data_IF_049122932351
#
_entry.id   IF_049122932351
#
_cell.length_a   1.000
_cell.length_b   1.000
_cell.length_c   1.000
_cell.angle_alpha   90.00
_cell.angle_beta   90.00
_cell.angle_gamma   90.00
#
_symmetry.space_group_name_H-M   'P 1'
#
loop_
_entity.id
_entity.type
_entity.pdbx_description
1 polymer ?
#
# COMPACT_ATOMS: atom_id res chain seq x y z
N UNK A 1 8.52 -2.11 -29.01
CA UNK A 1 7.39 -2.98 -28.59
C UNK A 1 6.27 -1.48 -28.71
N UNK A 2 5.17 -1.93 -29.47
CA UNK A 2 3.98 -0.66 -29.22
C UNK A 2 3.73 -0.18 -27.64
N UNK A 3 3.30 1.20 -27.92
CA UNK A 3 3.15 1.18 -26.10
C UNK A 3 1.46 0.99 -25.76
N UNK A 4 1.69 -0.02 -24.41
CA UNK A 4 0.39 -0.76 -23.96
C UNK A 4 -0.87 0.55 -24.21
N UNK A 5 -1.96 -0.18 -23.93
CA UNK A 5 -3.12 0.83 -23.76
C UNK A 5 -3.73 -0.02 -22.67
N UNK A 6 -3.75 1.29 -21.38
CA UNK A 6 -3.97 1.29 -20.21
C UNK A 6 -5.55 1.89 -20.46
N UNK A 7 -6.24 1.18 -19.50
CA UNK A 7 -7.53 1.84 -19.08
C UNK A 7 -7.70 2.18 -17.70
N UNK A 8 -7.71 3.73 -17.09
CA UNK A 8 -8.04 4.30 -15.90
C UNK A 8 -9.43 4.10 -15.10
N UNK A 9 -9.21 2.95 -14.30
CA UNK A 9 -10.68 2.83 -13.62
C UNK A 9 -10.88 3.26 -12.06
N UNK A 10 -11.79 4.48 -12.44
CA UNK A 10 -12.03 5.28 -11.06
C UNK A 10 -11.10 6.83 -11.12
N UNK A 11 -11.51 7.62 -11.77
CA UNK A 11 -11.36 8.83 -12.09
C UNK A 11 -11.06 10.31 -10.94
N UNK A 12 -10.52 9.78 -9.80
CA UNK A 12 -10.41 10.71 -9.03
C UNK A 12 -8.87 11.28 -8.74
N UNK A 13 -8.04 11.99 -7.71
CA UNK A 13 -7.28 12.37 -6.92
C UNK A 13 -5.85 11.81 -7.79
N UNK A 14 -6.19 10.51 -7.23
CA UNK A 14 -4.98 9.43 -7.40
C UNK A 14 -4.80 8.80 -8.45
N UNK A 15 -5.58 8.83 -9.50
CA UNK A 15 -6.06 8.71 -10.32
C UNK A 15 -4.79 9.34 -11.67
N UNK A 16 -5.00 10.91 -11.29
CA UNK A 16 -4.31 11.49 -11.79
C UNK A 16 -2.70 11.94 -11.21
N UNK A 17 -2.37 11.33 -10.21
CA UNK A 17 -0.92 11.07 -9.95
C UNK A 17 -0.27 9.80 -10.61
N UNK A 18 -1.35 8.99 -10.94
CA UNK A 18 -0.88 7.85 -11.92
C UNK A 18 -0.63 7.97 -13.46
N UNK A 19 -1.59 9.03 -14.17
CA UNK A 19 -2.16 9.36 -15.07
C UNK A 19 -0.50 10.57 -15.36
N UNK A 20 0.01 11.36 -14.38
CA UNK A 20 1.11 12.38 -14.79
C UNK A 20 2.27 11.21 -14.89
N UNK A 21 2.53 10.46 -13.95
CA UNK A 21 3.82 9.75 -14.21
C UNK A 21 4.08 8.53 -15.31
N UNK A 22 2.91 8.15 -16.14
CA UNK A 22 3.21 6.90 -17.24
C UNK A 22 2.09 7.99 -18.36
N UNK A 23 2.10 9.55 -18.44
CA UNK A 23 2.01 10.06 -19.50
C UNK A 23 2.78 10.13 -21.33
N UNK A 24 2.94 9.65 -21.95
CA UNK A 24 3.90 9.80 -23.23
C UNK A 24 4.47 8.12 -22.91
N UNK A 25 4.09 7.63 -22.01
CA UNK A 25 4.81 6.01 -21.79
C UNK A 25 4.07 4.88 -22.06
N UNK A 26 2.47 5.04 -22.35
CA UNK A 26 1.58 4.27 -22.29
C UNK A 26 0.35 4.79 -23.16
N UNK A 27 -0.35 4.14 -23.91
CA UNK A 27 -1.61 4.93 -24.49
C UNK A 27 -2.74 4.59 -23.52
N UNK A 28 -3.81 6.21 -23.64
CA UNK A 28 -4.49 5.45 -22.18
C UNK A 28 -5.99 5.53 -22.65
N UNK A 29 -7.14 5.39 -21.87
CA UNK A 29 -8.39 5.27 -22.15
C UNK A 29 -9.13 5.52 -20.34
N UNK A 30 -10.68 5.69 -20.30
CA UNK A 30 -10.51 6.47 -19.11
C UNK A 30 -12.23 5.51 -19.02
N UNK A 31 -12.11 4.74 -17.77
CA UNK A 31 -13.90 4.42 -17.14
C UNK A 31 -14.07 4.85 -15.79
N UNK A 32 -15.44 5.50 -15.67
CA UNK A 32 -15.73 5.58 -13.96
C UNK A 32 -17.56 5.73 -14.24
N UNK A 33 -17.80 4.88 -12.93
CA UNK A 33 -18.96 5.32 -12.58
C UNK A 33 -19.45 7.13 -12.65
N UNK A 34 -19.14 7.95 -12.63
CA UNK A 34 -19.36 9.05 -13.15
C UNK A 34 -19.28 9.15 -14.79
N UNK A 35 -19.53 9.33 -15.88
CA UNK A 35 -18.80 9.62 -17.30
C UNK A 35 -18.59 10.75 -17.20
N UNK A 36 -19.08 11.82 -16.71
CA UNK A 36 -18.69 13.02 -16.60
C UNK A 36 -17.21 13.25 -16.05
N UNK A 37 -16.65 12.69 -15.25
CA UNK A 37 -15.33 12.55 -14.08
C UNK A 37 -14.41 12.10 -15.51
N UNK A 38 -15.01 10.46 -16.18
CA UNK A 38 -13.66 9.86 -16.89
C UNK A 38 -13.35 10.72 -18.49
N UNK A 39 -14.58 11.52 -18.84
CA UNK A 39 -14.20 12.51 -19.99
C UNK A 39 -13.58 13.90 -19.54
N UNK A 40 -13.52 14.30 -18.28
CA UNK A 40 -12.78 15.18 -17.75
C UNK A 40 -11.42 14.70 -17.55
N UNK A 41 -10.86 13.44 -16.84
CA UNK A 41 -9.81 12.92 -17.12
C UNK A 41 -9.57 12.68 -18.18
N UNK A 42 -10.24 12.07 -18.90
CA UNK A 42 -9.61 11.84 -20.76
C UNK A 42 -9.20 12.91 -21.35
N UNK A 43 -9.87 14.03 -20.96
CA UNK A 43 -9.37 15.20 -21.10
C UNK A 43 -7.79 15.72 -21.58
N UNK A 44 -7.71 16.36 -20.15
CA UNK A 44 -7.01 16.72 -19.28
C UNK A 44 -5.43 15.47 -19.45
N UNK A 45 -5.70 14.03 -19.70
CA UNK A 45 -4.69 13.55 -19.70
C UNK A 45 -4.35 13.02 -21.28
N UNK A 46 -4.82 14.01 -22.43
CA UNK A 46 -4.60 13.96 -23.96
C UNK A 46 -4.94 11.80 -23.72
N UNK A 47 -6.10 11.30 -23.82
CA UNK A 47 -6.28 10.14 -23.99
C UNK A 47 -7.05 9.97 -25.11
N UNK A 48 -7.49 8.71 -25.20
CA UNK A 48 -7.94 8.20 -26.78
C UNK A 48 -8.98 7.77 -26.41
N UNK A 49 -9.77 8.48 -25.06
CA UNK A 49 -11.44 8.14 -25.36
C UNK A 49 -12.11 7.50 -23.64
N UNK A 50 -12.92 7.19 -23.70
CA UNK A 50 -13.49 6.59 -22.30
C UNK A 50 -14.41 5.63 -22.95
N UNK A 51 -14.67 4.63 -21.79
CA UNK A 51 -15.66 3.26 -21.93
C UNK A 51 -16.77 4.00 -20.99
N UNK A 52 -18.24 3.51 -21.11
CA UNK A 52 -19.11 3.29 -20.38
C UNK A 52 -19.29 2.22 -19.71
N UNK A 53 -18.82 1.53 -19.55
CA UNK A 53 -19.25 0.26 -18.50
C UNK A 53 -17.27 -0.37 -18.82
N UNK A 54 -17.56 -1.10 -17.01
CA UNK A 54 -16.19 -1.92 -17.04
C UNK A 54 -16.91 -3.10 -17.68
N UNK A 55 -17.68 -3.68 -17.48
CA UNK A 55 -17.48 -4.73 -18.66
C UNK A 55 -17.15 -4.26 -20.35
N UNK A 56 -17.30 -3.07 -21.08
CA UNK A 56 -16.97 -2.49 -22.17
C UNK A 56 -15.40 -2.72 -22.44
N UNK A 57 -14.46 -2.14 -20.30
CA UNK A 57 -12.90 -2.36 -20.70
C UNK A 57 -12.41 -3.77 -20.64
N UNK A 58 -13.44 -4.46 -19.94
CA UNK A 58 -12.57 -6.21 -19.80
C UNK A 58 -12.71 -6.80 -21.16
N UNK A 59 -13.49 -6.62 -21.96
CA UNK A 59 -14.09 -6.84 -23.29
C UNK A 59 -13.29 -6.49 -24.46
N UNK A 60 -12.75 -5.41 -24.48
CA UNK A 60 -12.03 -5.01 -25.13
C UNK A 60 -10.48 -5.59 -25.09
N UNK A 61 -10.18 -6.33 -26.47
CA UNK A 61 -8.96 -7.10 -26.47
C UNK A 61 -8.01 -6.24 -26.54
N UNK A 62 -8.62 -5.01 -26.97
CA UNK A 62 -6.67 -3.71 -27.54
C UNK A 62 -6.37 -3.77 -26.01
N UNK A 63 -6.75 -3.50 -24.69
CA UNK A 63 -6.74 -2.95 -23.53
C UNK A 63 -5.67 -3.51 -23.07
N UNK A 64 -4.70 -3.82 -22.63
CA UNK A 64 -3.29 -4.65 -22.02
C UNK A 64 -3.57 -4.25 -20.91
N UNK A 65 -3.74 -3.20 -19.86
CA UNK A 65 -3.57 -3.28 -18.76
C UNK A 65 -4.59 -2.60 -18.06
N UNK A 66 -5.18 -2.40 -16.70
CA UNK A 66 -6.34 -1.84 -15.86
C UNK A 66 -5.62 -1.26 -14.85
N UNK A 67 -5.91 -0.10 -14.41
CA UNK A 67 -5.26 0.59 -13.36
C UNK A 67 -6.44 1.12 -12.60
N UNK A 68 -6.84 0.11 -11.67
CA UNK A 68 -7.67 0.09 -10.48
C UNK A 68 -7.76 1.69 -9.43
N UNK A 69 -8.13 2.66 -9.82
CA UNK A 69 -8.11 3.46 -8.64
C UNK A 69 -10.12 3.64 -7.99
N UNK A 70 -10.64 2.92 -8.23
CA UNK A 70 -12.32 3.42 -7.44
C UNK A 70 -12.06 3.52 -6.12
N UNK A 71 -12.84 3.36 -5.07
CA UNK A 71 -12.87 3.21 -3.78
C UNK A 71 -12.96 2.13 -3.65
N UNK A 72 -12.35 1.61 -2.34
CA UNK A 72 -11.85 0.07 -2.02
C UNK A 72 -13.12 -1.31 -2.13
N UNK A 73 -14.01 -0.80 -1.64
CA UNK A 73 -15.28 -1.41 -1.81
C UNK A 73 -15.50 -2.02 -3.34
N UNK A 74 -15.14 -1.38 -4.37
CA UNK A 74 -15.08 -1.82 -5.71
C UNK A 74 -13.69 -3.15 -6.07
N UNK A 75 -12.78 -2.74 -4.89
CA UNK A 75 -11.72 -3.40 -5.77
C UNK A 75 -11.42 -4.75 -6.07
N UNK A 76 -12.18 -5.82 -4.90
CA UNK A 76 -12.34 -6.98 -5.66
C UNK A 76 -13.00 -7.58 -6.41
N UNK A 77 -14.09 -7.10 -6.91
CA UNK A 77 -14.92 -7.09 -8.26
C UNK A 77 -13.90 -6.97 -9.50
N UNK A 78 -13.84 -5.76 -9.42
CA UNK A 78 -12.67 -5.54 -10.36
C UNK A 78 -11.76 -5.59 -10.60
N UNK A 79 -10.70 -6.32 -9.37
CA UNK A 79 -9.47 -6.99 -10.06
C UNK A 79 -9.69 -8.19 -10.13
N UNK A 80 -10.83 -9.10 -10.05
CA UNK A 80 -11.07 -10.44 -10.40
C UNK A 80 -11.67 -10.17 -12.02
N UNK A 81 -12.68 -9.68 -11.86
CA UNK A 81 -12.99 -9.55 -13.71
C UNK A 81 -11.81 -9.18 -14.72
N UNK A 82 -10.76 -8.15 -14.45
CA UNK A 82 -9.99 -7.53 -14.78
C UNK A 82 -8.70 -9.06 -15.13
N UNK A 83 -8.39 -9.96 -14.03
CA UNK A 83 -7.53 -11.08 -14.19
C UNK A 83 -8.05 -11.69 -15.29
N UNK A 84 -9.24 -12.78 -14.71
CA UNK A 84 -10.32 -13.57 -15.71
C UNK A 84 -10.09 -12.73 -16.79
N UNK A 85 -10.18 -11.38 -17.34
CA UNK A 85 -10.01 -11.30 -18.74
C UNK A 85 -8.72 -11.21 -19.32
N UNK A 86 -7.81 -11.77 -18.57
CA UNK A 86 -5.81 -12.36 -19.15
C UNK A 86 -5.26 -10.39 -19.10
N UNK A 87 -6.03 -9.79 -18.39
CA UNK A 87 -5.24 -8.36 -18.40
C UNK A 87 -4.41 -8.03 -17.15
N UNK A 88 -3.55 -7.35 -17.49
CA UNK A 88 -2.72 -6.84 -16.31
C UNK A 88 -3.19 -6.04 -15.37
N UNK A 89 -3.50 -6.26 -14.26
CA UNK A 89 -3.83 -5.34 -13.28
C UNK A 89 -2.91 -4.44 -12.18
N UNK A 90 -3.39 -3.42 -11.71
CA UNK A 90 -2.89 -2.42 -11.10
C UNK A 90 -4.09 -2.22 -10.15
N UNK A 91 -4.19 -2.27 -9.05
CA UNK A 91 -5.24 -1.86 -8.26
C UNK A 91 -4.30 -1.35 -6.61
N UNK A 92 -5.22 0.06 -6.56
CA UNK A 92 -4.93 1.07 -5.43
C UNK A 92 -4.78 -0.08 -3.76
N UNK A 93 -3.87 0.35 -3.14
CA UNK A 93 -4.35 -0.10 -2.21
C UNK A 93 -5.68 0.57 -0.83
N UNK A 94 -6.22 -0.13 0.36
CA UNK A 94 -5.92 -1.46 0.23
C UNK A 94 -6.10 -2.24 -0.89
N UNK A 95 -6.03 -3.53 -1.51
CA UNK A 95 -6.03 -4.20 -2.12
C UNK A 95 -7.86 -4.67 -2.31
N UNK A 96 -8.05 -4.84 -1.03
CA UNK A 96 -9.32 -5.30 -0.66
C UNK A 96 -9.34 -5.20 0.82
N UNK A 97 -10.96 -5.37 1.50
CA UNK A 97 -11.34 -4.55 2.78
C UNK A 97 -11.59 -5.78 3.77
N UNK A 98 -11.67 -6.67 3.43
CA UNK A 98 -12.05 -7.94 4.03
C UNK A 98 -11.18 -9.16 3.71
N UNK A 99 -11.25 -10.18 4.45
CA UNK A 99 -11.10 -11.94 3.71
C UNK A 99 -11.76 -12.28 2.90
N UNK A 100 -13.11 -12.35 3.00
CA UNK A 100 -13.85 -13.21 2.27
C UNK A 100 -13.32 -12.04 0.58
N UNK A 101 -13.28 -10.89 0.57
CA UNK A 101 -12.63 -10.22 -0.37
C UNK A 101 -11.10 -11.07 -0.89
N UNK A 102 -9.91 -10.90 0.10
CA UNK A 102 -8.91 -11.42 -0.33
C UNK A 102 -8.79 -13.13 -0.46
N UNK A 103 -9.61 -14.03 -0.31
CA UNK A 103 -9.71 -14.72 -0.86
C UNK A 103 -10.32 -15.56 -2.48
N UNK A 104 -11.29 -14.74 -2.21
CA UNK A 104 -11.92 -14.05 -3.92
C UNK A 104 -11.08 -13.86 -4.41
N UNK A 105 -10.17 -13.05 -4.24
CA UNK A 105 -9.15 -12.44 -5.58
C UNK A 105 -7.61 -13.74 -6.24
N UNK A 106 -7.32 -14.20 -4.85
CA UNK A 106 -6.71 -15.51 -4.33
C UNK A 106 -6.92 -16.69 -5.17
N UNK A 107 -7.85 -16.38 -5.84
CA UNK A 107 -8.68 -18.50 -6.80
C UNK A 107 -8.82 -16.95 -8.03
N UNK A 108 -8.33 -16.19 -8.67
CA UNK A 108 -8.46 -16.00 -9.95
C UNK A 108 -6.89 -15.92 -10.05
N UNK A 109 -6.69 -15.76 -11.37
CA UNK A 109 -4.96 -15.73 -12.03
C UNK A 109 -4.11 -14.43 -11.28
N UNK A 110 -3.91 -14.21 -10.66
CA UNK A 110 -2.99 -13.26 -9.52
C UNK A 110 -1.31 -13.17 -10.17
N UNK A 111 -0.70 -13.53 -11.19
CA UNK A 111 0.19 -13.85 -11.49
C UNK A 111 0.44 -12.41 -12.33
N UNK A 112 -0.58 -11.85 -12.96
CA UNK A 112 -0.60 -10.28 -13.34
C UNK A 112 -1.30 -9.51 -12.71
N UNK A 113 -1.11 -9.63 -11.19
CA UNK A 113 -1.94 -8.32 -10.17
C UNK A 113 -0.97 -8.00 -9.46
N UNK A 114 -0.78 -6.36 -9.66
CA UNK A 114 0.23 -5.42 -9.17
C UNK A 114 -0.57 -5.04 -7.91
N UNK A 115 -0.09 -4.48 -6.62
CA UNK A 115 -0.58 -3.63 -5.49
C UNK A 115 -0.10 -2.42 -5.92
N UNK A 116 -0.79 -1.43 -5.48
CA UNK A 116 0.00 0.19 -5.67
C UNK A 116 0.28 0.52 -4.04
N UNK A 117 1.52 -0.41 -3.34
CA UNK A 117 1.86 -0.38 -2.64
C UNK A 117 2.72 0.46 -2.52
N UNK A 118 3.27 1.78 -2.55
CA UNK A 118 4.01 2.67 -2.79
C UNK A 118 5.10 2.55 -2.10
N UNK A 119 5.08 1.63 -0.99
CA UNK A 119 6.02 1.97 0.34
C UNK A 119 7.08 0.67 -0.46
N UNK A 120 7.00 -0.26 -0.88
CA UNK A 120 7.62 -0.84 -1.65
C UNK A 120 8.53 -0.82 -2.56
N UNK A 121 8.23 0.59 -3.13
CA UNK A 121 9.16 0.78 -3.82
C UNK A 121 9.81 2.31 -3.59
N UNK A 122 9.91 2.58 -2.11
CA UNK A 122 10.52 3.93 -1.80
C UNK A 122 12.47 3.74 -1.50
N UNK A 123 12.90 4.79 -2.48
CA UNK A 123 14.23 4.59 -1.90
C UNK A 123 14.99 5.00 -0.84
N UNK A 124 14.29 4.79 0.22
CA UNK A 124 14.29 4.70 1.15
C UNK A 124 14.14 3.24 1.88
N UNK A 125 13.65 2.43 1.24
CA UNK A 125 13.72 1.21 1.63
C UNK A 125 14.39 0.27 1.32
N UNK A 126 15.25 0.43 -0.04
CA UNK A 126 15.88 0.13 -0.77
C UNK A 126 17.62 0.28 -0.01
N UNK A 127 17.51 1.76 0.71
CA UNK A 127 18.90 1.83 1.42
C UNK A 127 18.80 0.89 2.72
N UNK A 128 17.48 0.97 3.65
CA UNK A 128 17.52 0.10 4.13
C UNK A 128 17.81 -1.37 4.32
N UNK A 129 17.18 -2.46 3.16
CA UNK A 129 17.21 -3.37 3.26
C UNK A 129 18.83 -3.63 2.79
N UNK A 130 19.70 -2.58 1.73
CA UNK A 130 20.90 -2.82 1.50
C UNK A 130 21.86 -2.84 2.86
N UNK A 131 21.80 -2.20 3.72
CA UNK A 131 22.50 -1.82 4.88
C UNK A 131 21.97 -3.18 6.25
N UNK A 132 21.04 -3.85 6.01
CA UNK A 132 20.39 -5.12 6.65
C UNK A 132 20.77 -6.21 5.90
N UNK A 133 20.92 -6.52 4.24
CA UNK A 133 21.58 -7.12 3.75
C UNK A 133 23.09 -7.39 3.94
N UNK A 134 23.57 -6.40 3.78
CA UNK A 134 25.30 -6.64 4.11
C UNK A 134 25.72 -6.82 5.37
N UNK A 135 24.93 -6.76 6.42
CA UNK A 135 24.82 -7.14 7.61
C UNK A 135 25.32 -5.80 8.57
N UNK A 136 25.39 -4.76 8.08
CA UNK A 136 26.01 -3.88 8.93
C UNK A 136 25.90 -3.26 10.22
N UNK A 137 24.15 -3.62 10.82
CA UNK A 137 23.59 -3.86 12.27
C UNK A 137 23.67 -5.26 12.83
N UNK A 138 24.61 -5.76 11.92
CA UNK A 138 24.71 -7.57 12.47
C UNK A 138 23.54 -8.53 12.30
N UNK A 139 22.88 -9.35 12.91
CA UNK A 139 21.39 -10.05 13.04
C UNK A 139 20.63 -9.11 13.72
N UNK A 140 19.07 -8.65 12.51
CA UNK A 140 18.54 -7.82 12.67
C UNK A 140 17.40 -8.53 14.24
N UNK A 141 17.10 -7.64 15.43
CA UNK A 141 16.83 -8.33 16.27
C UNK A 141 14.71 -7.75 16.51
N UNK A 142 15.26 -6.56 16.05
CA UNK A 142 13.78 -5.86 16.30
C UNK A 142 14.13 -4.64 15.27
N UNK A 143 12.53 -4.27 14.80
CA UNK A 143 12.08 -3.01 13.94
C UNK A 143 11.20 -2.14 14.44
N UNK A 144 11.18 -0.91 14.64
CA UNK A 144 10.30 0.37 15.54
C UNK A 144 9.63 1.15 13.99
N UNK A 145 8.65 1.16 14.14
CA UNK A 145 8.04 2.16 13.13
C UNK A 145 6.68 2.78 13.75
N UNK A 146 7.25 4.45 13.83
CA UNK A 146 6.02 5.11 14.14
C UNK A 146 5.83 6.44 13.40
N UNK A 147 4.44 6.45 13.71
CA UNK A 147 4.01 7.18 12.26
C UNK A 147 2.20 7.41 13.06
N UNK A 148 2.42 9.14 13.60
CA UNK A 148 1.16 9.65 14.06
C UNK A 148 0.84 11.04 13.82
N UNK A 149 0.22 11.63 13.54
CA UNK A 149 -0.77 12.58 12.62
C UNK A 149 -1.91 12.94 13.31
N UNK A 150 -2.37 14.52 13.14
CA UNK A 150 -3.67 14.51 12.99
C UNK A 150 -3.91 14.70 11.28
N UNK A 151 -5.41 13.74 11.40
CA UNK A 151 -5.96 13.71 10.43
C UNK A 151 -7.43 13.36 10.16
N UNK A 152 -7.91 14.21 9.21
CA UNK A 152 -9.42 14.47 9.61
C UNK A 152 -10.53 13.26 9.23
N UNK A 153 -10.03 12.19 8.56
CA UNK A 153 -10.59 10.70 8.13
C UNK A 153 -11.16 11.61 7.09
N UNK A 154 -11.71 12.30 6.44
CA UNK A 154 -13.00 13.08 5.21
C UNK A 154 -13.53 12.39 4.62
N UNK A 155 -14.67 12.34 3.57
CA UNK A 155 -14.84 12.28 2.90
C UNK A 155 -15.04 10.32 2.75
N UNK A 156 -15.06 9.17 1.40
CA UNK A 156 -14.84 7.69 1.49
C UNK A 156 -13.95 7.34 2.69
N UNK A 157 -12.83 8.13 3.39
CA UNK A 157 -12.08 7.51 4.32
C UNK A 157 -13.00 7.59 5.40
N UNK A 158 -13.96 8.21 5.99
CA UNK A 158 -14.31 8.03 7.43
C UNK A 158 -15.19 6.73 7.55
N UNK A 159 -14.47 6.11 6.70
CA UNK A 159 -15.66 4.48 7.23
C UNK A 159 -14.64 3.70 7.27
N UNK A 160 -13.24 3.97 7.17
CA UNK A 160 -11.75 3.00 7.02
C UNK A 160 -11.18 3.22 8.51
N UNK A 161 -11.36 2.61 9.04
CA UNK A 161 -9.94 2.39 10.62
C UNK A 161 -8.64 3.20 9.63
N UNK A 162 -7.55 3.62 10.83
CA UNK A 162 -6.41 4.30 10.42
C UNK A 162 -5.82 2.90 9.76
N UNK A 163 -5.55 1.53 10.47
CA UNK A 163 -4.55 0.75 10.72
C UNK A 163 -4.87 0.53 8.56
N UNK A 164 -5.89 0.34 8.35
CA UNK A 164 -6.36 -0.40 6.75
C UNK A 164 -6.25 0.82 5.87
N UNK A 165 -6.56 1.93 6.08
CA UNK A 165 -6.64 3.49 5.33
C UNK A 165 -5.06 3.64 5.36
N UNK A 166 -4.20 3.97 6.06
CA UNK A 166 -2.38 4.56 6.17
C UNK A 166 -1.48 3.43 6.77
N UNK A 167 -2.21 3.15 7.61
CA UNK A 167 -1.47 2.03 8.51
C UNK A 167 -0.75 0.62 7.80
N UNK A 168 -1.73 0.45 6.62
CA UNK A 168 -1.04 -0.62 5.84
C UNK A 168 0.11 -0.55 4.94
N UNK A 169 0.80 1.02 4.95
CA UNK A 169 1.84 1.26 4.01
C UNK A 169 3.11 0.49 5.01
N UNK A 170 2.85 1.24 6.08
CA UNK A 170 4.25 0.61 7.61
C UNK A 170 3.83 -0.68 7.88
N UNK A 171 2.83 -1.66 7.63
CA UNK A 171 2.93 -2.85 7.93
C UNK A 171 3.46 -3.39 6.23
N UNK A 172 2.95 -2.84 5.35
CA UNK A 172 4.46 -3.60 4.14
C UNK A 172 5.86 -3.01 4.34
N UNK A 173 6.14 -1.69 4.69
CA UNK A 173 7.85 -1.09 5.37
C UNK A 173 8.16 -2.81 5.96
N UNK A 174 7.15 -3.02 7.59
CA UNK A 174 7.48 -3.34 8.47
C UNK A 174 8.03 -5.30 7.85
N UNK A 175 6.95 -5.68 7.14
CA UNK A 175 7.01 -6.86 6.82
C UNK A 175 8.03 -7.28 5.66
N UNK A 176 8.21 -6.22 4.62
CA UNK A 176 9.29 -6.02 3.68
C UNK A 176 10.94 -5.55 4.53
N UNK A 177 10.36 -4.91 5.64
CA UNK A 177 12.21 -5.13 6.40
C UNK A 177 12.81 -6.50 7.07
N UNK A 178 11.59 -6.66 7.86
CA UNK A 178 11.52 -8.29 8.37
C UNK A 178 11.74 -9.24 7.19
N UNK A 179 11.38 -9.38 6.53
CA UNK A 179 11.68 -10.15 4.67
C UNK A 179 11.32 -11.90 5.27
N UNK A 180 10.35 -11.81 6.23
CA UNK A 180 9.94 -13.33 6.89
C UNK A 180 8.78 -13.44 7.20
N UNK A 181 7.82 -14.30 7.44
CA UNK A 181 6.23 -14.82 7.91
C UNK A 181 6.17 -14.83 8.78
N UNK A 182 5.03 -14.32 9.37
CA UNK A 182 4.38 -13.45 10.86
C UNK A 182 3.77 -14.91 11.13
N UNK A 183 4.51 -15.00 12.69
CA UNK A 183 3.93 -16.08 13.53
C UNK A 183 2.96 -15.56 14.19
N UNK A 184 3.11 -14.51 15.19
CA UNK A 184 1.84 -13.58 15.88
C UNK A 184 1.52 -12.20 15.65
N UNK A 185 0.44 -12.33 15.93
CA UNK A 185 -0.05 -10.55 15.77
C UNK A 185 -1.12 -10.28 17.00
N UNK A 186 0.09 -9.23 17.84
CA UNK A 186 -0.70 -8.44 18.73
C UNK A 186 -1.28 -7.13 18.70
N UNK A 187 -2.59 -6.68 18.75
CA UNK A 187 -2.72 -5.55 18.64
C UNK A 187 -3.57 -4.70 19.80
N UNK A 188 -3.33 -3.21 20.01
CA UNK A 188 -4.36 -2.24 20.72
C UNK A 188 -4.60 -0.86 19.68
N UNK A 189 -6.26 -0.84 20.34
CA UNK A 189 -6.08 0.35 19.80
C UNK A 189 -6.44 1.34 20.82
N UNK A 190 -5.91 2.19 21.03
CA UNK A 190 -6.43 3.39 22.18
C UNK A 190 -7.03 4.11 21.40
N UNK A 191 -8.25 4.74 22.48
CA UNK A 191 -9.90 5.27 22.48
C UNK A 191 -10.40 4.41 21.50
N UNK A 192 -10.60 2.94 20.98
CA UNK A 192 -11.68 2.48 20.53
C UNK A 192 -12.72 1.75 21.49
N UNK A 193 -13.77 1.40 21.71
CA UNK A 193 -14.73 1.81 20.50
C UNK A 193 -14.85 3.57 20.85
N UNK A 194 -14.94 4.41 21.40
CA UNK A 194 -15.07 5.55 21.03
C UNK A 194 -14.89 6.20 19.90
N UNK A 195 -14.10 5.60 19.48
CA UNK A 195 -13.79 6.37 17.78
C UNK A 195 -13.94 5.30 17.57
N UNK A 196 -14.86 4.54 16.21
CA UNK A 196 -14.96 4.06 15.55
C UNK A 196 -15.57 4.86 14.50
N UNK A 197 -14.70 4.30 13.03
CA UNK A 197 -13.66 3.58 13.48
C UNK A 197 -12.33 3.86 13.88
N UNK A 198 -11.43 2.96 14.23
CA UNK A 198 -10.34 3.39 15.12
C UNK A 198 -9.22 4.12 14.52
N UNK A 199 -8.37 4.95 15.52
CA UNK A 199 -8.02 6.14 14.57
C UNK A 199 -6.52 6.02 15.21
N UNK A 200 -6.01 5.35 15.97
CA UNK A 200 -4.83 4.97 16.62
C UNK A 200 -4.58 3.38 16.57
N UNK A 201 -3.63 2.95 16.56
CA UNK A 201 -3.19 1.27 16.32
C UNK A 201 -1.74 1.39 17.30
N UNK A 202 -1.51 0.25 17.92
CA UNK A 202 -0.39 -0.07 18.71
C UNK A 202 -0.12 -1.82 18.03
N UNK A 203 0.98 -2.03 16.53
CA UNK A 203 1.15 -3.27 16.70
C UNK A 203 2.30 -3.89 17.55
N UNK A 204 2.04 -5.33 17.71
CA UNK A 204 3.50 -6.12 18.22
C UNK A 204 3.52 -6.83 16.83
N UNK A 205 4.25 -7.10 16.50
CA UNK A 205 4.60 -8.73 15.19
C UNK A 205 5.84 -9.26 15.42
N UNK A 206 5.61 -10.80 15.36
CA UNK A 206 6.33 -11.64 15.84
C UNK A 206 6.76 -12.71 14.60
N UNK A 207 7.95 -12.43 13.69
CA UNK A 207 8.46 -13.20 12.63
C UNK A 207 9.50 -14.54 12.80
N UNK A 208 8.94 -15.58 12.01
CA UNK A 208 9.56 -16.68 12.36
C UNK A 208 11.04 -16.44 12.16
N UNK A 209 12.35 -15.63 11.71
CA UNK A 209 13.56 -15.57 12.04
C UNK A 209 13.41 -15.13 13.38
N UNK A 210 12.92 -14.79 14.14
CA UNK A 210 12.92 -14.38 15.21
C UNK A 210 13.35 -12.61 15.73
N UNK A 211 12.86 -11.98 14.29
CA UNK A 211 12.37 -10.46 14.85
C UNK A 211 10.90 -9.96 15.18
N UNK A 212 11.58 -9.28 16.05
CA UNK A 212 10.32 -8.03 16.52
C UNK A 212 9.70 -7.28 16.26
N UNK A 213 9.10 -7.32 15.67
CA UNK A 213 8.25 -5.51 15.03
C UNK A 213 7.34 -5.17 15.85
N UNK A 214 7.77 -3.98 16.03
CA UNK A 214 6.40 -2.58 16.40
C UNK A 214 6.25 -1.53 15.63
N UNK A 215 4.62 -1.48 15.43
CA UNK A 215 4.55 -0.66 14.80
C UNK A 215 2.92 0.20 15.27
N UNK A 216 3.62 1.36 15.61
CA UNK A 216 2.65 2.61 16.31
C UNK A 216 2.38 3.91 15.04
N UNK A 217 0.99 3.38 14.55
CA UNK A 217 0.08 4.48 13.93
C UNK A 217 -1.30 5.18 14.47
N UNK A 218 -1.25 6.67 14.26
CA UNK A 218 -2.05 7.03 14.67
C UNK A 218 -2.49 8.61 13.44
N UNK A 219 -3.92 8.64 13.58
CA UNK A 219 -4.85 9.85 13.07
C UNK A 219 -4.97 10.86 14.08
N UNK A 220 -4.98 11.02 15.12
CA UNK A 220 -5.47 11.57 16.65
C UNK A 220 -4.56 12.22 17.22
N UNK A 221 -2.95 11.86 16.32
CA UNK A 221 -1.81 12.73 17.64
C UNK A 221 -1.50 14.15 16.93
N UNK A 222 -1.62 15.69 17.78
CA UNK A 222 -1.06 16.64 17.56
C UNK A 222 0.61 16.12 17.11
N UNK A 223 0.86 16.92 15.74
CA UNK A 223 1.84 16.95 15.69
C UNK A 223 2.04 18.60 14.90
N UNK A 224 3.32 19.18 15.08
CA UNK A 224 3.66 20.40 15.07
C UNK A 224 4.28 20.23 13.29
N UNK A 225 4.91 19.12 12.97
CA UNK A 225 5.31 18.86 11.73
C UNK A 225 4.63 17.87 10.74
N UNK A 226 2.80 17.83 11.25
CA UNK A 226 2.19 17.19 10.28
C UNK A 226 2.83 15.92 10.21
N UNK A 227 3.01 15.19 11.16
CA UNK A 227 4.03 13.60 11.41
C UNK A 227 5.12 13.72 10.52
N UNK A 228 5.62 14.66 9.80
CA UNK A 228 7.01 14.52 9.68
C UNK A 228 8.17 14.06 10.71
N UNK A 229 9.77 14.16 10.38
CA UNK A 229 10.58 14.14 11.51
C UNK A 229 10.61 13.30 12.42
N UNK A 230 9.32 12.13 12.44
CA UNK A 230 9.11 11.10 13.49
C UNK A 230 10.37 10.09 12.96
N UNK A 231 10.85 9.11 14.06
CA UNK A 231 11.83 8.76 13.77
C UNK A 231 11.27 7.07 14.18
N UNK A 232 12.03 6.18 13.31
CA UNK A 232 11.85 4.52 12.98
C UNK A 232 13.05 4.01 13.41
N UNK A 233 13.44 2.68 13.96
CA UNK A 233 14.41 2.02 14.29
C UNK A 233 14.49 0.87 13.56
N UNK A 234 15.72 0.20 13.30
CA UNK A 234 15.95 -0.96 13.26
C UNK A 234 17.11 -1.26 14.10
N UNK A 235 17.15 -1.95 14.50
CA UNK A 235 18.55 -2.95 16.39
C UNK A 235 18.81 -4.43 15.86
N UNK A 236 19.58 -4.32 15.66
CA UNK A 236 20.66 -5.52 15.39
C UNK A 236 21.92 -5.51 16.32
N UNK A 237 22.07 -7.22 16.24
CA UNK A 237 23.20 -7.10 17.28
C UNK A 237 24.58 -6.44 17.28
N UNK A 238 24.88 -5.95 16.31
CA UNK A 238 25.97 -5.14 16.13
C UNK A 238 25.62 -3.87 15.80
N UNK A 239 24.42 -2.76 16.16
CA UNK A 239 24.62 -1.88 15.74
C UNK A 239 22.94 -1.16 15.00
N UNK A 240 22.71 -0.27 14.84
CA UNK A 240 21.13 0.76 14.59
C UNK A 240 21.23 1.46 13.58
N UNK A 241 20.14 1.18 13.04
CA UNK A 241 19.30 2.14 11.99
C UNK A 241 18.63 3.06 12.35
N UNK A 242 18.99 4.33 12.45
CA UNK A 242 17.35 5.27 13.08
C UNK A 242 16.94 5.64 11.45
N UNK A 243 15.94 6.07 11.10
CA UNK A 243 15.30 6.64 9.75
C UNK A 243 14.20 7.38 9.92
N UNK A 244 14.03 8.71 9.73
CA UNK A 244 12.83 9.36 9.13
C UNK A 244 11.84 8.51 8.67
N UNK A 245 10.34 8.63 9.44
CA UNK A 245 9.59 7.79 8.67
C UNK A 245 8.80 7.76 7.70
N UNK A 246 9.31 9.01 6.95
CA UNK A 246 8.70 9.22 5.70
C UNK A 246 9.67 8.44 4.95
N UNK A 247 10.89 8.56 4.77
CA UNK A 247 12.27 8.04 4.30
C UNK A 247 13.19 9.26 3.83
N UNK A 248 12.95 10.67 4.74
CA UNK A 248 13.98 11.83 4.08
C UNK A 248 15.47 11.06 4.56
N UNK A 249 15.54 10.82 5.26
CA UNK A 249 17.02 10.38 5.58
C UNK A 249 16.92 9.07 6.29
N UNK A 250 18.07 8.32 6.46
CA UNK A 250 18.48 7.25 7.42
C UNK A 250 19.76 7.75 7.76
N UNK A 251 20.46 7.04 8.85
CA UNK A 251 21.75 7.13 9.86
C UNK A 251 21.53 5.92 10.60
N UNK A 252 23.16 5.09 10.07
CA UNK A 252 23.47 3.53 10.61
C UNK A 252 24.58 3.94 11.27
N UNK A 253 24.31 3.26 12.50
CA UNK A 253 25.53 3.23 13.38
C UNK A 253 25.47 1.49 13.62
N UNK A 254 26.28 1.04 13.06
CA UNK A 254 27.13 -0.45 13.38
C UNK A 254 28.42 -0.20 12.81
N UNK A 255 28.88 -1.40 12.23
CA UNK A 255 30.43 -1.85 11.92
C UNK A 255 30.52 -0.78 10.76
N UNK A 256 30.00 0.18 10.43
CA UNK A 256 30.19 1.48 9.95
C UNK A 256 29.54 2.88 10.37
N UNK A 257 29.92 3.64 10.02
CA UNK A 257 28.82 4.71 10.54
C UNK A 257 28.51 5.53 9.10
N UNK A 258 26.93 5.79 8.78
CA UNK A 258 26.67 6.27 7.34
C UNK A 258 25.16 7.27 7.58
N UNK A 259 25.11 8.16 6.70
CA UNK A 259 24.27 9.23 6.60
C UNK A 259 23.44 9.35 5.24
N UNK A 260 22.16 8.82 5.04
CA UNK A 260 21.64 8.85 3.94
C UNK A 260 20.35 9.65 3.75
N UNK A 261 20.29 10.02 2.38
CA UNK A 261 19.45 11.30 1.72
C UNK A 261 18.83 10.14 0.56
N UNK A 262 18.00 8.78 0.65
CA UNK A 262 17.74 8.03 -0.64
C UNK A 262 17.52 8.57 -1.35
N UNK A 263 16.95 9.96 -1.80
CA UNK A 263 16.58 10.26 -2.86
C UNK A 263 15.35 11.00 -2.95
N UNK A 264 15.56 12.54 -3.27
CA UNK A 264 14.21 13.36 -3.51
C UNK A 264 13.58 13.50 -4.97
N UNK A 265 13.88 12.84 -5.65
CA UNK A 265 13.48 12.84 -7.04
C UNK A 265 12.11 11.65 -6.94
N UNK A 266 12.37 11.09 -6.12
CA UNK A 266 10.98 9.79 -5.90
C UNK A 266 10.75 9.51 -4.61
N UNK A 267 10.81 10.38 -3.93
CA UNK A 267 10.53 10.18 -2.49
C UNK A 267 9.32 8.98 -2.12
N UNK A 268 8.60 9.27 -2.68
CA UNK A 268 7.53 8.55 -2.18
C UNK A 268 7.23 7.23 -3.01
N UNK A 269 8.04 6.91 -4.31
CA UNK A 269 8.44 5.78 -4.48
C UNK A 269 7.47 5.52 -5.98
N UNK A 270 6.57 6.24 -6.33
CA UNK A 270 5.48 6.05 -7.44
C UNK A 270 6.29 6.02 -8.86
N UNK A 271 7.53 6.88 -8.78
CA UNK A 271 8.16 6.80 -10.39
C UNK A 271 8.61 5.11 -10.54
N UNK A 272 9.48 4.73 -9.92
CA UNK A 272 9.82 3.12 -9.53
C UNK A 272 8.10 2.01 -9.93
N UNK A 273 7.35 2.48 -8.86
CA UNK A 273 6.51 1.89 -9.22
C UNK A 273 5.58 1.41 -10.69
N UNK A 274 5.60 2.75 -11.04
CA UNK A 274 5.07 2.88 -12.33
C UNK A 274 6.00 2.06 -13.45
N UNK A 275 7.34 2.48 -12.92
CA UNK A 275 8.52 1.67 -14.22
C UNK A 275 8.19 -0.12 -14.26
N UNK A 276 8.05 -0.26 -12.64
CA UNK A 276 7.70 -1.84 -12.62
C UNK A 276 5.88 -2.44 -13.07
N UNK A 277 5.17 -1.71 -13.45
CA UNK A 277 4.06 -1.62 -13.91
C UNK A 277 4.04 -1.96 -15.16
N UNK A 278 4.77 -1.11 -15.87
CA UNK A 278 5.00 -0.69 -17.75
C UNK A 278 6.15 -2.46 -17.75
N UNK A 279 7.06 -2.58 -17.21
CA UNK A 279 7.73 -4.00 -16.87
C UNK A 279 6.18 -5.50 -16.91
N UNK A 280 5.84 -4.89 -16.06
CA UNK A 280 4.97 -6.17 -15.89
C UNK A 280 3.52 -6.19 -17.01
N UNK A 281 3.58 -5.35 -18.03
CA UNK A 281 2.69 -5.07 -19.10
C UNK A 281 3.51 -5.91 -20.25
N UNK A 282 4.69 -5.98 -20.05
CA UNK A 282 5.42 -6.65 -20.82
C UNK A 282 6.20 -8.10 -20.32
N UNK A 283 5.40 -8.23 -19.30
CA UNK A 283 5.53 -9.90 -18.64
C UNK A 283 7.16 -10.26 -17.73
N UNK A 284 7.26 -8.91 -17.34
CA UNK A 284 8.18 -8.95 -15.97
C UNK A 284 7.17 -9.31 -14.90
N UNK A 285 8.03 -9.50 -13.54
CA UNK A 285 7.38 -9.84 -12.61
C UNK A 285 6.99 -8.45 -11.35
N UNK A 286 6.93 -8.75 -10.29
CA UNK A 286 6.60 -7.45 -9.17
C UNK A 286 6.98 -8.26 -7.91
N UNK A 287 7.14 -6.98 -7.19
CA UNK A 287 7.80 -6.88 -6.02
C UNK A 287 6.18 -7.08 -5.20
N UNK A 288 5.44 -6.13 -5.52
CA UNK A 288 4.15 -5.79 -5.30
C UNK A 288 2.68 -7.00 -5.38
N UNK A 289 3.44 -7.61 -5.53
CA UNK A 289 1.96 -8.95 -6.09
C UNK A 289 0.56 -8.63 -5.04
N UNK A 290 -0.16 -10.30 -5.54
CA UNK A 290 -1.17 -10.75 -4.74
C UNK A 290 -0.50 -11.35 -3.28
N UNK A 291 0.96 -12.17 -3.15
CA UNK A 291 1.49 -12.46 -2.30
C UNK A 291 1.90 -12.34 -1.35
N UNK A 292 2.26 -10.42 -1.33
CA UNK A 292 3.22 -9.58 -0.56
C UNK A 292 1.87 -9.12 0.03
N UNK A 293 0.88 -8.61 -1.06
CA UNK A 293 -0.37 -7.98 -0.30
C UNK A 293 -1.30 -8.67 0.64
N UNK A 294 -1.43 -9.70 0.37
CA UNK A 294 -1.82 -10.74 1.16
C UNK A 294 -1.25 -10.98 2.73
N UNK A 295 -0.10 -11.04 2.69
CA UNK A 295 1.26 -10.91 3.93
C UNK A 295 0.72 -9.69 4.78
N UNK A 296 0.95 -8.22 4.06
CA UNK A 296 0.15 -7.27 4.35
C UNK A 296 -1.33 -7.37 4.86
N UNK A 297 -2.02 -7.47 4.34
CA UNK A 297 -3.51 -7.75 4.80
C UNK A 297 -3.83 -8.94 5.38
N UNK A 298 -3.36 -9.78 6.11
CA UNK A 298 -2.92 -10.68 6.81
C UNK A 298 -2.62 -10.28 8.37
N UNK A 299 -1.71 -9.26 9.02
CA UNK A 299 -1.18 -8.30 9.70
C UNK A 299 -2.71 -8.09 9.99
N UNK A 300 -3.07 -6.91 8.95
CA UNK A 300 -3.94 -5.95 9.26
C UNK A 300 -5.01 -7.05 10.01
N UNK A 301 -5.76 -7.63 9.27
CA UNK A 301 -7.24 -8.52 9.43
C UNK A 301 -6.68 -9.39 10.92
N UNK A 302 -5.70 -9.25 11.17
CA UNK A 302 -5.11 -10.68 12.51
C UNK A 302 -5.61 -9.16 13.76
N UNK A 303 -4.97 -8.14 13.62
CA UNK A 303 -4.66 -7.15 14.16
C UNK A 303 -6.34 -6.83 14.59
N UNK A 304 -7.44 -6.64 13.55
CA UNK A 304 -8.33 -6.48 13.81
C UNK A 304 -9.23 -7.70 14.10
N UNK A 305 -8.87 -8.95 14.47
CA UNK A 305 -9.13 -9.74 15.08
C UNK A 305 -9.27 -9.80 17.20
N UNK A 306 -8.29 -8.64 17.43
CA UNK A 306 -8.25 -8.46 18.57
C UNK A 306 -8.94 -7.34 19.27
N UNK A 307 -9.78 -6.85 18.15
CA UNK A 307 -10.95 -5.75 18.86
C UNK A 307 -12.13 -6.38 19.59
N UNK A 308 -12.26 -5.75 21.02
CA UNK A 308 -13.46 -6.17 21.27
C UNK A 308 -14.64 -6.23 20.13
N UNK A 309 -15.14 -7.77 19.96
CA UNK A 309 -16.58 -7.78 19.65
C UNK A 309 -17.54 -7.02 20.27
N UNK A 310 -18.28 -5.83 19.48
CA UNK A 310 -19.32 -5.23 20.25
C UNK A 310 -20.35 -6.09 21.10
N UNK A 311 -20.36 -6.09 22.32
CA UNK A 311 -21.33 -6.40 23.00
C UNK A 311 -22.19 -6.73 22.43
N UNK A 312 -23.61 -7.90 21.87
CA UNK A 312 -24.32 -7.70 21.72
C UNK A 312 -25.27 -6.50 22.65
N UNK A 313 -26.20 -5.15 22.45
CA UNK A 313 -26.86 -5.00 23.08
C UNK A 313 -28.01 -5.80 22.76
N UNK A 314 -27.85 -6.55 23.72
CA UNK A 314 -29.45 -7.31 24.30
C UNK A 314 -30.03 -6.00 24.30
N UNK A 315 -31.35 -5.83 23.66
CA UNK A 315 -32.19 -4.70 23.62
C UNK A 315 -33.12 -4.87 25.48
N UNK A 316 -32.54 -4.17 25.66
CA UNK A 316 -33.15 -4.10 27.30
C UNK A 316 -34.36 -3.82 27.27
N UNK A 317 -35.20 -4.75 28.17
CA UNK A 317 -36.49 -5.10 28.08
C UNK A 317 -37.28 -3.76 28.69
#
# INVERSE_FOLDING_TARGET
MAEPLVCFVGCGAICAAHVKRLRGRVRMKFHSRSGASSATMNEQAGGEGVYPTYDAVISDQAVDAIVITSPPAAHAVQVVAGLESGKVVLVEKPMCVDREELEVIGRAPTDRLMVAENYDFKPSLETLRSWVVSGEVGTVERIQLRKCTMHSGAGWRSGHGALIEGGIHFVALLTSLASNNVVEVRARFPGYPEKDPERHVVLDVEFENGIYGELEYGWDTPSLTKGTFQHSTIVGSEGRIVFESNGIYAHLSGRRRALSFPGFSDLLGYGAMMDEFIAVTQGGQTRSGYVKARQDLDVVFRAYDTLPKALDASPGR
#
